data_IF_944286812040
#
_entry.id   IF_944286812040
#
_cell.length_a   1.000
_cell.length_b   1.000
_cell.length_c   1.000
_cell.angle_alpha   90.00
_cell.angle_beta   90.00
_cell.angle_gamma   90.00
#
_symmetry.space_group_name_H-M   'P 1'
#
loop_
_entity.id
_entity.type
_entity.pdbx_description
1 polymer ?
#
# COMPACT_ATOMS: atom_id res chain seq x y z
N UNK A 1 1.24 21.42 6.26
CA UNK A 1 1.19 20.49 5.86
C UNK A 1 2.26 19.10 5.71
N UNK A 2 2.53 18.30 5.79
CA UNK A 2 3.70 17.29 5.84
C UNK A 2 3.62 16.95 3.80
N UNK A 3 4.59 16.96 3.27
CA UNK A 3 4.79 16.31 2.04
C UNK A 3 4.88 14.30 2.12
N UNK A 4 3.77 14.11 1.92
CA UNK A 4 3.20 12.56 1.70
C UNK A 4 4.70 11.95 0.96
N UNK A 5 5.58 12.27 0.28
CA UNK A 5 6.65 11.60 0.10
C UNK A 5 7.79 11.98 0.97
N UNK A 6 7.82 12.39 1.49
CA UNK A 6 8.47 12.35 2.83
C UNK A 6 8.26 11.82 4.56
N UNK A 7 7.17 12.28 4.22
CA UNK A 7 6.39 11.75 5.60
C UNK A 7 5.11 10.65 5.25
N UNK A 8 5.57 9.16 4.68
CA UNK A 8 4.79 8.55 3.79
C UNK A 8 3.94 8.00 4.75
N UNK A 9 2.24 8.08 4.70
CA UNK A 9 1.61 8.07 5.33
C UNK A 9 1.21 5.76 5.33
N UNK A 10 0.04 5.66 6.37
CA UNK A 10 -0.45 4.36 6.22
C UNK A 10 -0.61 3.73 5.32
N UNK A 11 -0.66 2.87 4.79
CA UNK A 11 -1.14 1.87 3.44
C UNK A 11 -2.98 2.48 3.73
N UNK A 12 -3.21 3.26 2.98
CA UNK A 12 -5.01 3.05 2.94
C UNK A 12 -5.19 4.38 3.47
N UNK A 13 -4.36 5.38 4.16
CA UNK A 13 -5.21 6.27 4.65
C UNK A 13 -5.67 7.25 4.00
N UNK A 14 -6.41 7.93 4.65
CA UNK A 14 -8.17 8.31 4.28
C UNK A 14 -9.28 8.02 2.85
N UNK A 15 -8.43 6.25 2.98
CA UNK A 15 -9.76 5.91 1.84
C UNK A 15 -10.62 4.88 2.81
N UNK A 16 -11.81 5.08 2.38
CA UNK A 16 -13.00 4.15 3.00
C UNK A 16 -13.16 3.19 2.21
N UNK A 17 -12.87 1.55 2.63
CA UNK A 17 -13.43 0.71 2.29
C UNK A 17 -14.43 -0.14 2.44
N UNK A 18 -15.70 -0.18 2.07
CA UNK A 18 -16.87 -0.70 2.64
C UNK A 18 -16.85 -2.04 1.42
N UNK A 19 -17.32 -3.10 2.58
CA UNK A 19 -17.15 -4.12 2.13
C UNK A 19 -18.88 -4.99 2.27
N UNK A 20 -19.39 -6.01 1.53
CA UNK A 20 -20.58 -6.50 1.09
C UNK A 20 -20.06 -7.89 0.91
N UNK A 21 -21.70 -8.79 0.93
CA UNK A 21 -21.29 -10.33 0.20
C UNK A 21 -21.45 -9.96 -0.83
N UNK A 22 -20.27 -10.61 -1.61
CA UNK A 22 -20.48 -11.26 -2.78
C UNK A 22 -21.35 -11.84 -4.14
N UNK A 23 -22.61 -12.21 -3.16
CA UNK A 23 -23.53 -13.03 -3.54
C UNK A 23 -24.59 -11.81 -3.67
N UNK A 24 -24.69 -10.85 -2.78
CA UNK A 24 -25.60 -9.60 -2.80
C UNK A 24 -25.23 -8.65 -4.66
N UNK A 25 -26.31 -8.87 -4.74
CA UNK A 25 -26.38 -8.44 -6.56
C UNK A 25 -26.89 -6.97 -6.13
N UNK A 26 -27.94 -6.63 -5.15
CA UNK A 26 -28.67 -5.65 -4.86
C UNK A 26 -27.41 -4.48 -4.29
N UNK A 27 -26.82 -4.76 -3.13
CA UNK A 27 -25.56 -4.26 -2.45
C UNK A 27 -24.70 -3.67 -3.32
N UNK A 28 -24.58 -4.51 -4.18
CA UNK A 28 -23.55 -4.69 -5.38
C UNK A 28 -23.46 -3.16 -6.36
N UNK A 29 -24.61 -3.63 -6.52
CA UNK A 29 -25.04 -2.02 -7.58
C UNK A 29 -25.01 -0.85 -6.84
N UNK A 30 -25.28 -0.86 -5.95
CA UNK A 30 -25.21 0.54 -4.92
C UNK A 30 -24.30 0.80 -4.34
N UNK A 31 -22.91 -0.16 -4.30
CA UNK A 31 -21.49 0.34 -3.92
C UNK A 31 -21.25 0.72 -5.42
N UNK A 32 -21.65 0.07 -6.52
CA UNK A 32 -20.67 0.91 -7.73
C UNK A 32 -21.10 1.79 -7.89
N UNK A 33 -21.88 2.99 -7.76
CA UNK A 33 -22.69 3.85 -7.73
C UNK A 33 -21.40 5.02 -6.98
N UNK A 34 -20.74 4.80 -5.61
CA UNK A 34 -19.87 5.57 -5.02
C UNK A 34 -18.32 4.95 -5.03
N UNK A 35 -17.96 3.87 -6.17
CA UNK A 35 -16.89 3.97 -6.30
C UNK A 35 -16.08 4.53 -6.96
N UNK A 36 -15.09 5.07 -6.20
CA UNK A 36 -14.09 6.00 -7.35
C UNK A 36 -12.70 4.76 -7.56
N UNK A 37 -13.22 4.72 -8.89
CA UNK A 37 -11.76 4.58 -9.54
C UNK A 37 -10.29 4.21 -9.08
N UNK A 38 -10.43 5.79 -9.10
CA UNK A 38 -8.88 6.24 -8.82
C UNK A 38 -8.14 6.13 -7.55
N UNK A 39 -9.17 6.35 -6.59
CA UNK A 39 -9.03 5.87 -4.79
C UNK A 39 -8.23 4.78 -4.93
N UNK A 40 -9.73 3.58 -5.68
CA UNK A 40 -9.47 2.44 -5.28
C UNK A 40 -7.45 2.05 -6.06
N UNK A 41 -7.51 2.05 -7.14
CA UNK A 41 -5.99 1.80 -7.69
C UNK A 41 -4.90 2.28 -6.98
N UNK A 42 -5.17 3.44 -6.42
CA UNK A 42 -3.82 4.04 -5.08
C UNK A 42 -3.72 2.80 -4.32
N UNK A 43 -4.87 3.00 -3.77
CA UNK A 43 -5.13 2.23 -2.40
C UNK A 43 -4.86 0.43 -2.38
N UNK A 44 -5.07 -0.02 -3.77
CA UNK A 44 -4.70 -1.48 -3.75
C UNK A 44 -3.10 -1.30 -4.65
N UNK A 45 -2.54 -0.70 -5.02
CA UNK A 45 -1.08 -0.70 -4.67
C UNK A 45 -0.50 -0.86 -3.31
N UNK A 46 -0.97 0.29 -2.18
CA UNK A 46 -0.46 0.12 -1.40
C UNK A 46 -0.94 -0.50 0.02
N UNK A 47 -1.93 -1.45 -0.45
CA UNK A 47 -2.78 -2.03 0.53
C UNK A 47 -1.74 -3.83 0.25
N UNK A 48 -1.73 -4.08 -1.35
CA UNK A 48 -0.45 -5.12 -1.90
C UNK A 48 0.61 -4.98 -1.44
N UNK A 49 1.71 -3.81 -1.53
CA UNK A 49 3.00 -3.42 -0.72
C UNK A 49 2.54 -4.26 0.52
N UNK A 50 1.95 -3.73 1.51
CA UNK A 50 1.80 -3.85 2.99
C UNK A 50 0.84 -5.22 2.74
N UNK A 51 0.99 -6.02 2.21
CA UNK A 51 0.51 -7.55 2.49
C UNK A 51 1.87 -8.56 2.39
N UNK A 52 2.52 -7.90 1.31
CA UNK A 52 3.85 -8.40 0.71
C UNK A 52 4.93 -8.60 1.93
N UNK A 53 4.81 -7.40 2.87
CA UNK A 53 5.53 -7.40 3.97
C UNK A 53 4.90 -7.79 5.15
N UNK A 54 4.29 -8.06 4.88
CA UNK A 54 3.20 -9.20 6.44
C UNK A 54 1.93 -8.74 6.75
N UNK A 55 1.95 -7.72 6.19
CA UNK A 55 0.14 -6.54 6.51
C UNK A 55 -0.15 -6.43 7.86
N UNK A 56 0.59 -6.68 8.76
CA UNK A 56 0.03 -6.90 10.20
C UNK A 56 0.24 -4.83 10.68
N UNK A 57 -0.77 -4.20 11.10
CA UNK A 57 -1.36 -3.18 11.67
C UNK A 57 0.03 -2.60 12.35
N UNK A 58 0.85 -3.60 13.27
CA UNK A 58 1.93 -2.86 14.01
C UNK A 58 3.55 -2.99 13.18
N UNK A 59 3.15 -3.02 11.67
CA UNK A 59 4.71 -2.98 11.27
C UNK A 59 4.57 -1.19 10.83
N UNK A 60 6.13 -0.84 11.07
CA UNK A 60 6.67 0.42 10.77
C UNK A 60 6.21 0.79 9.48
N UNK A 61 5.15 0.63 8.28
CA UNK A 61 5.41 0.75 6.89
C UNK A 61 4.48 1.78 6.72
N UNK A 62 4.85 2.41 5.55
CA UNK A 62 4.22 3.69 4.94
C UNK A 62 4.21 2.79 3.36
N UNK A 63 3.37 3.43 2.32
CA UNK A 63 2.90 3.70 1.27
C UNK A 63 1.87 4.46 1.04
N UNK A 64 2.21 5.33 -0.04
CA UNK A 64 1.19 5.95 -0.57
C UNK A 64 1.17 6.26 -2.36
N UNK A 65 0.27 5.75 -3.00
CA UNK A 65 -0.09 5.51 -4.35
C UNK A 65 -0.83 7.20 -4.45
N UNK A 66 -0.03 7.42 -6.36
CA UNK A 66 -0.67 8.64 -6.61
C UNK A 66 -1.21 8.53 -8.29
N UNK A 67 -1.94 8.46 -9.13
CA UNK A 67 -2.37 8.40 -10.16
C UNK A 67 -2.95 9.78 -10.36
N UNK A 68 -1.53 9.85 -11.53
CA UNK A 68 -1.86 11.26 -12.45
C UNK A 68 -2.72 11.10 -13.43
N UNK A 69 -3.39 12.42 -14.12
CA UNK A 69 -4.25 12.34 -15.35
C UNK A 69 -3.79 11.28 -16.71
N UNK A 70 -3.00 11.05 -16.85
CA UNK A 70 -2.55 10.16 -17.87
C UNK A 70 -2.82 8.70 -17.84
N UNK A 71 -2.82 8.47 -16.01
CA UNK A 71 -3.44 7.00 -15.84
C UNK A 71 -2.25 6.67 -15.43
N UNK A 72 -0.70 7.15 -15.22
CA UNK A 72 0.28 6.47 -14.75
C UNK A 72 0.37 6.56 -13.20
N UNK A 73 0.30 5.54 -12.66
CA UNK A 73 0.33 4.85 -11.14
C UNK A 73 1.92 5.10 -10.46
N UNK A 74 2.10 6.32 -9.54
CA UNK A 74 3.55 6.15 -8.71
C UNK A 74 3.52 5.92 -7.33
N UNK A 75 3.72 5.03 -6.79
CA UNK A 75 3.85 4.54 -5.75
C UNK A 75 5.38 4.72 -5.01
N UNK A 76 5.07 5.53 -3.56
CA UNK A 76 6.26 5.23 -2.95
C UNK A 76 5.97 3.81 -1.60
N UNK A 77 7.01 2.97 -1.34
CA UNK A 77 6.32 2.43 -0.16
C UNK A 77 8.06 2.12 1.06
N UNK A 78 7.89 2.48 2.38
CA UNK A 78 8.85 2.40 2.85
C UNK A 78 8.64 1.24 3.98
N UNK A 79 9.84 0.88 4.78
CA UNK A 79 9.60 -0.28 6.03
C UNK A 79 10.75 0.39 7.10
N UNK A 80 10.68 0.88 8.18
CA UNK A 80 11.80 1.56 8.84
C UNK A 80 11.63 -0.09 10.58
N UNK A 81 12.76 0.20 10.75
CA UNK A 81 13.12 -0.52 12.34
C UNK A 81 12.11 0.45 13.41
N UNK A 82 12.14 -0.29 14.54
CA UNK A 82 11.35 0.56 16.14
C UNK A 82 11.83 1.76 15.94
N UNK A 83 13.07 1.77 16.45
CA UNK A 83 13.70 2.84 17.05
C UNK A 83 14.00 3.73 15.56
N UNK A 84 13.97 3.34 14.43
CA UNK A 84 13.88 4.12 13.26
C UNK A 84 15.73 4.51 12.26
N UNK A 85 16.23 3.45 13.30
CA UNK A 85 17.83 3.61 13.03
C UNK A 85 17.74 2.78 11.45
N UNK A 86 16.94 1.93 11.10
CA UNK A 86 16.85 1.42 9.93
C UNK A 86 16.12 1.92 8.67
N UNK A 87 16.00 2.83 7.64
CA UNK A 87 14.70 2.67 6.59
C UNK A 87 14.65 1.67 5.32
N UNK A 88 14.27 1.41 5.00
CA UNK A 88 14.42 0.76 3.39
C UNK A 88 13.29 1.50 2.72
N UNK A 89 13.72 2.15 1.74
CA UNK A 89 12.67 2.98 0.54
C UNK A 89 12.37 2.73 -0.89
N UNK A 90 11.51 2.33 -1.33
CA UNK A 90 11.30 1.86 -2.27
C UNK A 90 10.47 2.63 -3.47
N UNK A 91 10.87 3.10 -4.73
CA UNK A 91 9.40 3.57 -5.54
C UNK A 91 9.91 3.10 -6.63
N UNK A 92 8.52 3.44 -7.26
CA UNK A 92 8.19 2.99 -8.80
C UNK A 92 6.82 3.38 -9.28
N UNK A 93 6.70 3.04 -10.52
CA UNK A 93 5.65 3.18 -11.48
C UNK A 93 5.38 2.14 -11.97
N UNK A 94 3.62 2.69 -12.66
CA UNK A 94 3.01 1.70 -13.51
C UNK A 94 2.01 2.22 -14.36
N UNK A 95 1.26 1.51 -15.18
CA UNK A 95 -0.05 1.53 -15.22
C UNK A 95 -0.99 1.63 -14.28
N UNK A 96 -1.89 2.52 -14.21
CA UNK A 96 -2.92 2.35 -13.16
C UNK A 96 -3.49 1.33 -12.86
N UNK A 97 -3.98 0.68 -13.91
CA UNK A 97 -4.26 -0.64 -14.08
C UNK A 97 -3.42 -2.13 -13.75
N UNK A 98 -1.89 -1.89 -13.09
CA UNK A 98 -1.48 -2.45 -12.70
C UNK A 98 -1.04 -2.03 -11.28
N UNK A 99 -1.53 -1.86 -10.57
CA UNK A 99 -2.37 -1.27 -9.09
C UNK A 99 -0.93 -2.23 -8.32
N UNK A 100 -1.91 -3.86 -8.48
CA UNK A 100 -1.53 -4.30 -7.58
C UNK A 100 -0.09 -4.98 -7.69
N UNK A 101 0.46 -5.34 -8.91
CA UNK A 101 1.96 -5.86 -9.84
C UNK A 101 2.53 -4.88 -9.28
N UNK A 102 2.36 -3.14 -9.40
CA UNK A 102 3.34 -2.44 -8.77
C UNK A 102 3.89 -2.82 -7.38
N UNK A 103 2.81 -2.65 -6.60
CA UNK A 103 2.81 -2.71 -4.84
C UNK A 103 3.57 -4.33 -4.66
N UNK A 104 2.72 -5.08 -5.20
CA UNK A 104 3.63 -6.74 -4.53
C UNK A 104 5.00 -6.63 -5.33
N UNK A 105 5.53 -6.13 -5.85
CA UNK A 105 6.87 -5.84 -6.88
C UNK A 105 7.93 -4.89 -6.03
N UNK A 106 7.17 -3.75 -5.29
CA UNK A 106 8.29 -2.86 -4.76
C UNK A 106 8.10 -3.35 -3.15
N UNK A 107 7.26 -4.14 -2.39
CA UNK A 107 7.25 -5.36 -1.34
C UNK A 107 8.18 -6.08 -1.73
N UNK A 108 8.38 -7.07 -2.28
CA UNK A 108 8.97 -7.59 -2.71
C UNK A 108 10.89 -6.94 -2.92
N UNK A 109 10.58 -6.00 -3.01
CA UNK A 109 12.48 -5.41 -3.17
C UNK A 109 12.63 -4.51 -1.90
N UNK A 110 11.32 -4.17 -1.10
CA UNK A 110 11.86 -3.72 -0.15
C UNK A 110 12.15 -4.94 0.99
N UNK A 111 11.70 -6.21 1.14
CA UNK A 111 11.98 -7.75 1.44
C UNK A 111 13.52 -8.06 1.33
N UNK A 112 13.67 -7.91 -0.19
CA UNK A 112 15.44 -7.98 -0.46
C UNK A 112 16.38 -7.43 -0.64
N UNK A 113 16.17 -5.97 0.42
CA UNK A 113 16.70 -4.92 0.73
C UNK A 113 16.89 -4.77 2.30
N UNK A 114 16.94 -5.55 3.08
CA UNK A 114 17.19 -5.63 3.77
C UNK A 114 15.79 -5.71 4.90
N UNK A 115 15.08 -5.60 4.11
CA UNK A 115 13.46 -5.76 4.96
C UNK A 115 13.49 -6.92 5.80
N UNK A 116 13.72 -7.93 5.02
CA UNK A 116 13.01 -9.51 6.39
C UNK A 116 14.08 -9.35 7.34
N UNK A 117 15.25 -8.87 7.82
CA UNK A 117 16.17 -9.03 8.63
C UNK A 117 15.31 -7.80 9.72
N UNK A 118 14.88 -6.47 9.27
CA UNK A 118 13.45 -5.47 9.62
C UNK A 118 12.49 -6.37 10.47
N UNK A 119 11.97 -7.02 9.60
CA UNK A 119 10.26 -7.70 10.10
C UNK A 119 10.88 -8.57 11.23
N UNK A 120 12.15 -9.62 11.21
CA UNK A 120 12.52 -10.49 12.02
C UNK A 120 12.82 -9.91 13.34
N UNK A 121 13.50 -8.82 13.25
CA UNK A 121 13.58 -8.26 14.69
C UNK A 121 12.62 -7.31 15.47
N UNK A 122 11.43 -7.32 14.95
CA UNK A 122 10.58 -7.21 15.81
C UNK A 122 10.00 -8.02 16.17
N UNK A 123 9.96 -9.47 16.13
CA UNK A 123 9.49 -10.28 16.76
C UNK A 123 7.88 -10.61 16.53
N UNK A 124 7.15 -10.25 15.71
CA UNK A 124 5.64 -10.17 14.90
C UNK A 124 5.47 -11.67 14.55
N UNK A 125 6.45 -12.01 14.52
CA UNK A 125 6.02 -14.33 13.83
C UNK A 125 5.95 -14.96 14.85
N UNK A 126 4.88 -15.07 15.34
CA UNK A 126 4.31 -16.68 15.81
C UNK A 126 4.96 -17.90 15.28
#
# INVERSE_FOLDING_TARGET
PLDPFEFVPAPGQGALCVTARADDRAVLEVLRAIDDRRARQETEAERSLARVLGGSCFLPVGAFGSVDGAGVLRLVGVLASEDGSRLVRKEGSARAGDARQLGERLGREILADGGEEIIAALGLRS
#
